data_IF_387190314924
#
_entry.id   IF_387190314924
#
_cell.length_a   1.000
_cell.length_b   1.000
_cell.length_c   1.000
_cell.angle_alpha   90.00
_cell.angle_beta   90.00
_cell.angle_gamma   90.00
#
_symmetry.space_group_name_H-M   'P 1'
#
loop_
_entity.id
_entity.type
_entity.pdbx_description
1 polymer ?
#
# COMPACT_ATOMS: atom_id res chain seq x y z
N UNK A 1 4.86 9.48 -4.24
CA UNK A 1 3.90 8.71 -4.69
C UNK A 1 3.05 8.30 -3.58
N UNK A 2 1.56 7.87 -4.09
CA UNK A 2 0.60 8.08 -3.26
C UNK A 2 -0.03 6.78 -3.14
N UNK A 3 -0.47 5.54 -2.35
CA UNK A 3 -0.87 4.20 -2.35
C UNK A 3 -1.87 4.18 -1.31
N UNK A 4 -3.26 3.62 -1.87
CA UNK A 4 -3.82 3.01 -1.12
C UNK A 4 -3.87 1.36 -0.83
N UNK A 5 -3.76 0.96 -0.03
CA UNK A 5 -3.99 -0.53 0.73
C UNK A 5 -5.13 -0.85 0.89
N UNK A 6 -5.82 -1.96 0.44
CA UNK A 6 -7.13 -2.49 0.77
C UNK A 6 -7.53 -3.58 1.10
N UNK A 7 -7.95 -4.29 1.38
CA UNK A 7 -8.52 -5.47 1.49
C UNK A 7 -9.68 -5.59 0.11
N UNK A 8 -9.05 -6.71 -0.52
CA UNK A 8 -10.40 -7.06 -1.49
C UNK A 8 -11.05 -8.72 -1.01
N UNK A 9 -12.41 -8.60 -1.08
CA UNK A 9 -12.83 -10.04 -0.59
C UNK A 9 -12.53 -10.70 1.19
N UNK A 10 -12.16 -9.44 1.42
CA UNK A 10 -11.34 -10.00 2.95
C UNK A 10 -10.13 -10.30 2.79
N UNK A 11 -9.40 -10.70 1.82
CA UNK A 11 -7.71 -10.82 1.95
C UNK A 11 -7.06 -9.11 1.13
N UNK A 12 -6.15 -9.02 2.14
CA UNK A 12 -5.32 -8.18 1.97
C UNK A 12 -4.36 -8.60 1.04
N UNK A 13 -3.14 -7.89 0.71
CA UNK A 13 -2.00 -7.89 -0.95
C UNK A 13 -1.34 -8.91 -0.06
N UNK A 14 -0.95 -10.02 -0.91
CA UNK A 14 -0.41 -11.16 -1.10
C UNK A 14 1.48 -10.81 -1.03
N UNK A 15 1.90 -11.75 -0.31
CA UNK A 15 3.36 -11.29 -0.70
C UNK A 15 3.87 -11.33 -2.36
N UNK A 16 3.16 -11.59 -2.69
CA UNK A 16 3.98 -11.81 -4.19
C UNK A 16 3.32 -10.33 -4.61
N UNK A 17 2.19 -9.56 -4.77
CA UNK A 17 1.97 -8.36 -5.12
C UNK A 17 2.64 -7.18 -4.38
N UNK A 18 3.12 -7.68 -3.20
CA UNK A 18 3.59 -6.78 -2.27
C UNK A 18 5.54 -6.36 -3.12
N UNK A 19 5.78 -7.75 -3.59
CA UNK A 19 7.17 -8.03 -4.27
C UNK A 19 7.13 -7.27 -5.88
N UNK A 20 5.67 -7.82 -6.43
CA UNK A 20 5.55 -6.62 -7.68
C UNK A 20 5.55 -5.22 -7.22
N UNK A 21 5.07 -4.64 -6.51
CA UNK A 21 4.69 -3.17 -6.09
C UNK A 21 6.25 -2.84 -5.84
N UNK A 22 6.94 -3.09 -5.20
CA UNK A 22 8.35 -2.93 -4.91
C UNK A 22 9.43 -2.83 -5.98
N UNK A 23 9.57 -3.59 -6.89
CA UNK A 23 9.76 -4.01 -8.09
C UNK A 23 9.22 -2.85 -8.86
N UNK A 24 7.76 -1.91 -9.10
CA UNK A 24 7.59 -0.79 -9.52
C UNK A 24 7.85 0.10 -9.22
N UNK A 25 7.99 0.36 -7.78
CA UNK A 25 8.67 1.70 -7.31
C UNK A 25 10.13 1.61 -7.47
N UNK A 26 11.05 0.34 -7.60
CA UNK A 26 12.39 0.45 -8.01
C UNK A 26 12.60 1.08 -9.98
N UNK A 27 11.35 0.36 -10.44
CA UNK A 27 11.51 0.27 -11.98
C UNK A 27 11.30 2.06 -12.34
N UNK A 28 10.78 2.66 -11.19
CA UNK A 28 10.05 4.30 -11.36
C UNK A 28 11.37 5.17 -10.73
N UNK A 29 12.46 4.56 -10.39
CA UNK A 29 13.54 5.67 -9.81
C UNK A 29 13.55 5.62 -8.69
N UNK A 30 13.39 5.42 -7.55
CA UNK A 30 13.49 5.03 -5.78
C UNK A 30 14.35 6.98 -5.65
N UNK A 31 15.11 7.23 -6.39
CA UNK A 31 15.63 8.74 -6.15
C UNK A 31 14.99 9.88 -6.84
N UNK A 32 14.08 9.48 -7.58
CA UNK A 32 13.03 10.55 -8.42
C UNK A 32 11.73 10.45 -7.35
N UNK A 33 11.73 9.69 -6.63
CA UNK A 33 10.49 9.95 -5.43
C UNK A 33 11.26 10.39 -3.69
N UNK A 34 10.25 11.47 -3.79
CA UNK A 34 10.60 12.00 -2.77
C UNK A 34 9.72 10.87 -1.29
N UNK A 35 9.78 9.69 -1.62
CA UNK A 35 9.00 8.31 -0.69
C UNK A 35 7.51 8.31 -1.19
N UNK A 36 6.82 7.77 -0.05
CA UNK A 36 5.53 6.80 -0.13
C UNK A 36 4.50 7.16 0.84
N UNK A 37 3.46 8.01 0.55
CA UNK A 37 2.45 7.65 1.25
C UNK A 37 1.45 6.62 1.30
N UNK A 38 1.58 5.89 2.27
CA UNK A 38 0.83 4.91 2.22
C UNK A 38 -0.57 4.88 3.26
N UNK A 39 -1.75 4.52 2.74
CA UNK A 39 -2.81 4.57 3.48
C UNK A 39 -3.91 3.64 3.39
N UNK A 40 -4.54 3.52 4.40
CA UNK A 40 -5.98 2.20 4.03
C UNK A 40 -7.19 3.15 3.49
N UNK A 41 -8.09 2.28 3.43
CA UNK A 41 -9.53 2.73 2.86
C UNK A 41 -10.20 3.61 4.48
N UNK A 42 -10.25 4.54 4.10
CA UNK A 42 -10.65 5.89 5.49
C UNK A 42 -12.31 6.13 5.11
N UNK A 43 -12.33 5.72 4.43
CA UNK A 43 -14.06 5.65 4.05
C UNK A 43 -14.95 4.88 3.12
N UNK A 44 -15.90 4.49 3.07
CA UNK A 44 -16.48 3.48 1.79
C UNK A 44 -16.46 3.95 0.35
N UNK A 45 -16.00 3.49 -0.47
CA UNK A 45 -15.54 3.59 -1.97
C UNK A 45 -16.89 3.36 -2.56
N UNK A 46 -17.45 4.64 -3.38
CA UNK A 46 -18.87 4.88 -3.65
C UNK A 46 -19.09 4.03 -5.17
N UNK A 47 -18.02 3.17 -5.09
CA UNK A 47 -18.02 2.11 -6.50
C UNK A 47 -18.89 1.04 -6.45
N UNK A 48 -19.06 0.57 -7.88
CA UNK A 48 -20.14 -0.68 -7.43
C UNK A 48 -19.16 -1.73 -6.95
N UNK A 49 -17.86 -1.98 -6.92
CA UNK A 49 -17.46 -3.18 -5.82
C UNK A 49 -16.87 -2.27 -4.67
N UNK A 50 -17.08 -1.66 -4.15
CA UNK A 50 -17.04 -0.92 -2.70
C UNK A 50 -17.46 -2.11 -1.41
N UNK A 51 -18.79 -3.00 -1.78
CA UNK A 51 -18.69 -3.78 -0.75
C UNK A 51 -17.77 -4.84 -0.67
N UNK A 52 -16.78 -5.00 -1.48
CA UNK A 52 -15.65 -6.36 -1.68
C UNK A 52 -14.41 -5.21 -0.98
N UNK A 53 -14.55 -3.66 -0.78
CA UNK A 53 -12.93 -3.18 -0.21
C UNK A 53 -13.76 -3.53 1.51
N UNK A 54 -12.35 -3.87 2.29
CA UNK A 54 -12.33 -3.23 3.74
C UNK A 54 -11.02 -3.09 4.06
N UNK A 55 -10.80 -2.14 4.67
CA UNK A 55 -9.64 -1.54 5.48
C UNK A 55 -8.66 -2.72 5.94
N UNK A 56 -7.64 -2.08 5.86
CA UNK A 56 -6.46 -3.32 6.86
C UNK A 56 -6.31 -2.86 7.50
N UNK A 57 -6.33 -4.48 8.62
CA UNK A 57 -5.54 -3.79 9.87
C UNK A 57 -4.18 -2.70 10.38
N UNK A 58 -4.13 -1.81 11.01
CA UNK A 58 -3.00 -1.19 11.10
C UNK A 58 -1.23 -1.90 10.78
N UNK A 59 -1.27 -2.81 11.16
CA UNK A 59 -0.03 -3.75 11.79
C UNK A 59 0.08 -4.04 10.36
N UNK A 60 -0.98 -4.67 9.58
CA UNK A 60 -0.42 -5.25 8.27
C UNK A 60 -0.27 -3.81 7.16
N UNK A 61 -0.52 -2.79 7.43
CA UNK A 61 -0.14 -1.46 7.05
C UNK A 61 1.16 -1.35 6.99
N UNK A 62 1.60 -1.37 8.32
CA UNK A 62 2.73 -1.32 8.55
C UNK A 62 4.06 -1.86 8.69
N UNK A 63 3.71 -3.20 8.60
CA UNK A 63 4.18 -4.24 8.05
C UNK A 63 4.62 -3.95 6.69
N UNK A 64 3.34 -3.81 5.54
CA UNK A 64 3.57 -3.18 3.88
C UNK A 64 4.92 -2.17 3.90
N UNK A 65 4.50 -1.00 4.88
CA UNK A 65 5.28 0.09 5.29
C UNK A 65 6.67 -0.16 5.27
N UNK A 66 6.91 -1.31 6.17
CA UNK A 66 8.55 -1.74 6.46
C UNK A 66 9.19 -2.22 5.06
N UNK A 67 8.61 -2.83 4.62
CA UNK A 67 8.91 -3.49 3.19
C UNK A 67 9.50 -2.75 2.42
N UNK A 68 8.74 -1.38 2.20
CA UNK A 68 8.81 -0.40 0.88
C UNK A 68 10.06 0.19 2.07
N UNK A 69 10.30 0.79 3.09
CA UNK A 69 11.77 1.31 3.28
C UNK A 69 12.94 0.31 2.99
N UNK A 70 12.89 -0.53 3.19
CA UNK A 70 13.73 -1.30 2.27
C UNK A 70 14.26 -1.08 1.38
N UNK A 71 13.54 -0.40 0.17
CA UNK A 71 14.06 -0.24 -0.79
C UNK A 71 14.63 1.25 -0.77
N UNK A 72 14.94 2.10 0.21
CA UNK A 72 15.30 3.48 1.01
C UNK A 72 14.95 4.38 0.41
N UNK A 73 13.43 4.13 0.40
CA UNK A 73 12.25 5.07 0.30
C UNK A 73 11.90 5.66 1.44
N UNK A 74 11.78 6.98 1.72
CA UNK A 74 10.92 7.39 2.68
C UNK A 74 8.98 6.84 3.24
N UNK A 75 9.12 6.64 3.69
CA UNK A 75 7.31 6.03 4.14
C UNK A 75 6.44 6.63 4.95
N UNK A 76 5.53 7.41 4.86
CA UNK A 76 4.81 8.25 5.57
C UNK A 76 3.30 7.32 5.61
N UNK A 77 3.68 6.70 7.16
CA UNK A 77 1.65 5.62 6.88
C UNK A 77 0.68 6.73 7.80
N UNK A 78 -0.83 6.87 6.67
CA UNK A 78 -1.76 7.40 7.51
C UNK A 78 -2.79 6.31 7.64
N UNK A 79 -2.97 6.29 8.97
CA UNK A 79 -4.37 5.33 9.45
C UNK A 79 -5.47 5.60 9.15
#
# INVERSE_FOLDING_TARGET
MQSCVFRLDGAGPQSREIDEYLTLLRTAGIERLQGVLLYGLARPSMQPEAPRLSALPAGELDAIAGRIRETGLRVRVSP
#
